data_IF_514281305408
#
_entry.id   IF_514281305408
#
_cell.length_a   1.000
_cell.length_b   1.000
_cell.length_c   1.000
_cell.angle_alpha   90.00
_cell.angle_beta   90.00
_cell.angle_gamma   90.00
#
_symmetry.space_group_name_H-M   'P 1'
#
loop_
_entity.id
_entity.type
_entity.pdbx_description
1 polymer ?
#
# COMPACT_ATOMS: atom_id res chain seq x y z
N UNK A 1 33.94 36.20 8.43
CA UNK A 1 34.44 35.29 7.43
C UNK A 1 33.99 33.63 7.93
N UNK A 2 34.77 32.79 9.15
CA UNK A 2 34.94 32.07 9.57
C UNK A 2 33.49 31.18 9.81
N UNK A 3 32.37 32.20 10.61
CA UNK A 3 30.87 32.13 11.25
C UNK A 3 30.25 31.41 9.43
N UNK A 4 29.89 32.27 8.01
CA UNK A 4 29.34 32.61 7.44
C UNK A 4 29.93 30.86 6.74
N UNK A 5 31.09 30.80 6.43
CA UNK A 5 31.34 29.79 5.78
C UNK A 5 30.98 28.24 6.54
N UNK A 6 31.09 28.21 8.17
CA UNK A 6 30.29 26.85 8.71
C UNK A 6 28.87 27.55 8.64
N UNK A 7 27.79 28.40 8.57
CA UNK A 7 26.58 28.97 7.69
C UNK A 7 26.33 27.95 6.50
N UNK A 8 27.20 28.18 5.32
CA UNK A 8 27.24 27.87 4.25
C UNK A 8 27.66 26.15 4.29
N UNK A 9 28.36 25.80 5.14
CA UNK A 9 28.59 24.72 4.52
C UNK A 9 27.27 23.58 5.60
N UNK A 10 26.81 23.92 6.74
CA UNK A 10 25.31 23.19 7.58
C UNK A 10 24.27 23.05 6.71
N UNK A 11 23.90 24.43 6.12
CA UNK A 11 23.03 24.68 4.60
C UNK A 11 23.14 23.31 3.93
N UNK A 12 24.58 23.15 2.85
CA UNK A 12 24.86 21.80 2.32
C UNK A 12 24.75 20.82 2.61
N UNK A 13 25.07 20.54 3.87
CA UNK A 13 24.75 19.33 4.50
C UNK A 13 23.42 18.73 4.61
N UNK A 14 22.38 20.35 5.36
CA UNK A 14 20.73 19.78 5.61
C UNK A 14 20.74 19.26 4.17
N UNK A 15 20.79 20.28 2.48
CA UNK A 15 20.28 20.21 1.61
C UNK A 15 20.47 18.22 0.83
N UNK A 16 21.86 18.04 1.35
CA UNK A 16 21.96 16.53 0.97
C UNK A 16 20.90 15.66 1.87
N UNK A 17 21.16 15.78 3.25
CA UNK A 17 20.06 14.95 4.06
C UNK A 17 18.92 14.70 3.52
N UNK A 18 18.71 16.49 3.58
CA UNK A 18 16.96 16.46 3.43
C UNK A 18 16.95 15.39 1.81
N UNK A 19 17.54 15.65 0.88
CA UNK A 19 17.43 14.71 -0.87
C UNK A 19 17.29 13.37 -0.42
N UNK A 20 18.81 12.88 0.87
CA UNK A 20 18.84 11.68 0.59
C UNK A 20 17.32 10.59 1.69
N UNK A 21 17.29 12.00 2.53
CA UNK A 21 15.72 11.86 3.38
C UNK A 21 14.19 11.18 2.34
N UNK A 22 14.22 12.02 1.83
CA UNK A 22 13.01 11.80 0.47
C UNK A 22 13.09 10.87 -0.47
N UNK A 23 14.54 10.58 -1.17
CA UNK A 23 14.94 9.05 -1.76
C UNK A 23 14.48 7.96 -0.93
N UNK A 24 14.95 7.47 0.56
CA UNK A 24 14.55 6.99 1.35
C UNK A 24 13.03 6.78 1.62
N UNK A 25 12.19 7.98 1.85
CA UNK A 25 10.64 7.92 1.80
C UNK A 25 10.30 6.94 0.20
N UNK A 26 10.53 7.69 -0.96
CA UNK A 26 10.33 7.54 -1.94
C UNK A 26 10.47 5.64 -2.19
N UNK A 27 11.45 4.80 -2.00
CA UNK A 27 12.11 4.13 -1.78
C UNK A 27 11.30 3.34 -0.90
N UNK A 28 11.10 3.09 0.26
CA UNK A 28 10.85 2.50 1.56
C UNK A 28 8.64 2.83 0.76
N UNK A 29 8.27 3.96 0.40
CA UNK A 29 7.06 3.53 -0.34
C UNK A 29 6.55 2.80 -1.83
N UNK A 30 7.62 2.69 -2.45
CA UNK A 30 7.66 2.16 -3.89
C UNK A 30 7.70 0.09 -3.24
N UNK A 31 8.44 0.34 -2.33
CA UNK A 31 8.76 -1.33 -2.20
C UNK A 31 7.44 -1.28 -1.21
N UNK A 32 6.43 -1.29 -0.74
CA UNK A 32 5.19 -0.80 0.21
C UNK A 32 4.65 -1.35 -1.40
N UNK A 33 4.16 -0.54 -2.40
CA UNK A 33 3.27 -0.63 -3.04
C UNK A 33 3.65 -1.73 -4.14
N UNK A 34 4.61 -2.17 -4.43
CA UNK A 34 5.26 -3.81 -5.22
C UNK A 34 4.62 -4.56 -4.20
N UNK A 35 5.06 -4.59 -2.72
CA UNK A 35 4.52 -5.68 -1.89
C UNK A 35 3.21 -5.77 -1.90
N UNK A 36 2.23 -4.64 -1.90
CA UNK A 36 1.00 -4.78 -1.95
C UNK A 36 0.09 -5.64 -2.71
N UNK A 37 1.06 -4.89 -4.47
CA UNK A 37 0.87 -5.31 -5.98
C UNK A 37 0.47 -6.87 -6.08
N UNK A 38 1.54 -7.18 -5.66
CA UNK A 38 2.22 -8.81 -5.21
C UNK A 38 1.29 -9.45 -4.00
N UNK A 39 0.63 -9.31 -3.21
CA UNK A 39 -0.47 -9.77 -2.62
C UNK A 39 -1.79 -9.87 -3.58
N UNK A 40 -1.82 -8.49 -4.37
CA UNK A 40 -3.20 -8.53 -5.07
C UNK A 40 -2.86 -9.70 -6.14
N UNK A 41 -1.89 -9.40 -6.98
CA UNK A 41 -2.17 -10.88 -8.09
C UNK A 41 -2.17 -11.71 -7.67
N UNK A 42 -1.12 -12.48 -6.42
CA UNK A 42 -1.30 -13.43 -5.96
C UNK A 42 -2.63 -14.00 -5.13
N UNK A 43 -3.44 -12.87 -4.64
CA UNK A 43 -5.10 -13.47 -4.49
C UNK A 43 -5.66 -13.50 -5.83
N UNK A 44 -5.78 -12.47 -6.70
CA UNK A 44 -6.41 -12.51 -8.03
C UNK A 44 -5.84 -13.74 -8.69
N UNK A 45 -4.84 -14.39 -8.85
CA UNK A 45 -4.24 -16.06 -9.43
C UNK A 45 -5.26 -17.02 -8.56
N UNK A 46 -4.85 -17.35 -6.78
CA UNK A 46 -5.60 -17.96 -6.53
C UNK A 46 -6.92 -18.20 -6.44
N UNK A 47 -7.80 -16.94 -6.82
CA UNK A 47 -9.31 -17.10 -7.15
C UNK A 47 -9.83 -17.54 -8.40
N UNK A 48 -9.06 -17.47 -9.45
CA UNK A 48 -9.00 -17.74 -11.00
C UNK A 48 -8.53 -19.36 -10.41
N UNK A 49 -7.59 -20.00 -10.13
CA UNK A 49 -7.61 -21.38 -9.60
C UNK A 49 -8.13 -22.06 -8.73
N UNK A 50 -9.22 -21.53 -7.93
CA UNK A 50 -10.16 -22.18 -6.80
C UNK A 50 -11.41 -22.23 -8.27
N UNK A 51 -11.80 -20.89 -8.68
CA UNK A 51 -13.12 -21.29 -9.57
C UNK A 51 -12.31 -22.18 -10.96
N UNK A 52 -11.69 -22.28 -11.21
CA UNK A 52 -11.29 -23.09 -12.21
C UNK A 52 -11.67 -24.71 -11.62
N UNK A 53 -11.16 -25.26 -10.51
CA UNK A 53 -11.14 -26.25 -9.95
C UNK A 53 -12.43 -26.37 -9.65
N UNK A 54 -13.37 -25.43 -9.35
CA UNK A 54 -14.88 -25.78 -8.71
C UNK A 54 -14.90 -26.01 -10.41
N UNK A 55 -15.25 -25.70 -11.42
CA UNK A 55 -15.12 -25.84 -12.63
C UNK A 55 -15.23 -27.45 -13.71
N UNK A 56 -13.99 -27.56 -12.63
CA UNK A 56 -13.69 -29.10 -13.59
C UNK A 56 -14.31 -29.99 -12.25
N UNK A 57 -14.15 -29.83 -10.97
CA UNK A 57 -14.37 -30.32 -10.15
C UNK A 57 -16.10 -30.46 -9.62
N UNK A 58 -17.06 -29.57 -10.80
CA UNK A 58 -18.57 -29.72 -10.56
C UNK A 58 -18.92 -30.77 -11.32
N UNK A 59 -18.69 -32.16 -10.57
CA UNK A 59 -19.68 -33.51 -10.89
C UNK A 59 -20.64 -33.06 -11.38
N UNK A 60 -21.59 -31.80 -11.25
CA UNK A 60 -22.92 -31.36 -11.29
C UNK A 60 -23.17 -31.60 -13.08
N UNK A 61 -22.18 -31.02 -13.83
CA UNK A 61 -22.53 -31.37 -15.38
C UNK A 61 -22.68 -33.05 -15.26
N UNK A 62 -21.70 -33.73 -14.61
CA UNK A 62 -21.96 -35.25 -14.73
C UNK A 62 -23.81 -36.19 -14.12
N UNK A 63 -23.30 -35.28 -12.73
CA UNK A 63 -24.83 -35.79 -12.31
C UNK A 63 -25.94 -35.16 -13.21
N UNK A 64 -26.43 -34.11 -13.56
CA UNK A 64 -27.35 -33.39 -14.33
C UNK A 64 -27.42 -34.41 -15.56
N UNK A 65 -26.87 -34.49 -16.12
CA UNK A 65 -26.39 -36.03 -17.48
C UNK A 65 -27.00 -37.07 -17.19
N UNK A 66 -26.16 -37.71 -15.88
CA UNK A 66 -26.81 -39.14 -15.25
C UNK A 66 -28.20 -39.34 -15.12
N UNK A 67 -29.04 -37.54 -14.96
CA UNK A 67 -30.57 -37.94 -15.14
C UNK A 67 -31.11 -38.30 -13.01
N UNK A 68 -29.89 -38.24 -12.64
CA UNK A 68 -30.33 -38.25 -11.08
C UNK A 68 -30.80 -36.62 -10.09
N UNK A 69 -31.86 -36.54 -10.22
CA UNK A 69 -32.52 -35.43 -9.43
C UNK A 69 -32.69 -36.05 -7.86
N UNK A 70 -31.97 -35.54 -7.12
CA UNK A 70 -32.32 -35.21 -5.78
C UNK A 70 -31.63 -34.52 -4.64
N UNK A 71 -32.19 -34.43 -3.33
CA UNK A 71 -31.41 -33.40 -2.38
C UNK A 71 -30.36 -34.13 -2.28
N UNK A 72 -30.26 -35.31 -2.27
CA UNK A 72 -28.28 -35.38 -1.87
C UNK A 72 -27.78 -34.32 -3.10
N UNK A 73 -27.73 -34.17 -4.58
CA UNK A 73 -27.37 -33.17 -5.32
C UNK A 73 -27.56 -31.61 -4.98
N UNK A 74 -28.44 -31.24 -4.67
CA UNK A 74 -28.54 -29.95 -3.74
C UNK A 74 -27.90 -29.72 -3.00
N UNK A 75 -27.83 -30.30 -1.88
CA UNK A 75 -26.45 -30.52 -0.77
C UNK A 75 -25.13 -30.60 -0.68
N UNK A 76 -24.95 -31.29 -2.28
CA UNK A 76 -23.31 -30.86 -2.71
C UNK A 76 -23.13 -29.28 -3.06
N UNK A 77 -23.81 -29.14 -3.66
CA UNK A 77 -23.76 -27.74 -4.60
C UNK A 77 -23.88 -26.46 -3.53
N UNK A 78 -24.94 -26.55 -2.21
CA UNK A 78 -24.78 -25.79 -1.12
C UNK A 78 -23.44 -25.92 -0.52
N UNK A 79 -22.85 -26.58 -0.53
CA UNK A 79 -21.49 -27.37 0.64
C UNK A 79 -20.27 -26.70 -0.21
N UNK A 80 -20.16 -26.73 -1.65
CA UNK A 80 -18.85 -26.49 -2.35
C UNK A 80 -19.39 -24.67 -2.52
N UNK A 81 -20.70 -24.34 -2.94
CA UNK A 81 -20.67 -22.67 -2.57
C UNK A 81 -20.78 -22.00 -1.76
N UNK A 82 -20.66 -23.20 -0.38
CA UNK A 82 -20.61 -22.41 0.57
C UNK A 82 -18.93 -22.46 0.95
N UNK A 83 -18.01 -23.54 0.60
CA UNK A 83 -16.81 -24.07 0.71
C UNK A 83 -16.05 -22.39 -0.11
N UNK A 84 -16.63 -22.31 -1.24
CA UNK A 84 -15.99 -21.43 -2.62
C UNK A 84 -15.82 -20.02 -1.46
N UNK A 85 -17.74 -19.70 -0.98
CA UNK A 85 -17.33 -18.29 -0.19
C UNK A 85 -17.04 -18.30 1.07
N UNK A 86 -16.18 -19.32 1.89
CA UNK A 86 -15.81 -19.01 2.77
C UNK A 86 -14.34 -19.15 2.52
N UNK A 87 -13.34 -19.24 1.43
CA UNK A 87 -12.33 -19.32 0.52
C UNK A 87 -12.40 -17.57 0.25
N UNK A 88 -13.15 -17.29 -0.44
CA UNK A 88 -13.34 -15.71 -1.10
C UNK A 88 -13.21 -14.68 0.50
N UNK A 89 -14.11 -15.08 1.10
CA UNK A 89 -14.15 -13.67 2.50
C UNK A 89 -12.46 -13.94 3.23
N UNK A 90 -12.29 -15.36 3.23
CA UNK A 90 -10.65 -15.36 3.81
C UNK A 90 -9.57 -14.58 3.10
N UNK A 91 -9.47 -14.91 1.71
CA UNK A 91 -8.87 -13.82 0.71
C UNK A 91 -9.08 -12.65 0.49
N UNK A 92 -10.55 -12.32 0.63
CA UNK A 92 -10.56 -10.55 1.29
C UNK A 92 -10.48 -10.01 2.20
N UNK A 93 -10.48 -10.87 3.49
CA UNK A 93 -9.96 -10.33 4.98
C UNK A 93 -8.22 -10.42 4.77
N UNK A 94 -7.65 -11.48 4.00
CA UNK A 94 -6.08 -11.15 4.14
C UNK A 94 -5.85 -9.70 3.23
N UNK A 95 -6.38 -9.60 2.30
CA UNK A 95 -6.11 -8.31 1.52
C UNK A 95 -6.68 -6.75 1.97
N UNK A 96 -7.23 -7.28 2.55
CA UNK A 96 -7.40 -5.46 3.91
C UNK A 96 -6.63 -5.66 4.75
N UNK A 97 -6.14 -6.82 5.24
CA UNK A 97 -5.24 -6.72 6.47
C UNK A 97 -3.99 -6.32 5.89
N UNK A 98 -3.72 -6.81 4.55
CA UNK A 98 -2.76 -6.41 3.80
C UNK A 98 -2.57 -4.36 3.20
N UNK A 99 -3.67 -4.12 2.77
CA UNK A 99 -4.05 -2.93 2.76
C UNK A 99 -3.59 -2.00 4.15
N UNK A 100 -4.39 -2.14 5.29
CA UNK A 100 -3.95 -1.65 6.58
C UNK A 100 -2.67 -1.84 6.99
N UNK A 101 -1.85 -2.63 6.76
CA UNK A 101 -0.21 -2.78 7.00
C UNK A 101 0.49 -1.29 5.75
N UNK A 102 -0.03 -1.76 4.72
CA UNK A 102 0.78 -1.16 3.94
C UNK A 102 0.28 0.68 4.04
N UNK A 103 -1.09 1.08 4.62
CA UNK A 103 -1.26 2.56 5.03
C UNK A 103 -0.46 2.70 6.64
N UNK A 104 -0.47 1.42 7.47
CA UNK A 104 0.03 1.77 8.82
C UNK A 104 1.88 2.07 8.48
N UNK A 105 2.52 1.45 8.10
CA UNK A 105 3.99 1.37 7.63
C UNK A 105 4.14 2.75 6.42
N UNK A 106 3.52 3.18 5.29
CA UNK A 106 3.42 4.63 4.70
C UNK A 106 3.45 5.88 5.63
N UNK A 107 2.30 5.48 7.04
CA UNK A 107 2.55 6.52 7.80
C UNK A 107 3.87 6.53 8.77
N UNK A 108 3.79 5.48 9.18
CA UNK A 108 5.38 5.03 9.75
C UNK A 108 6.48 5.65 9.18
N UNK A 109 7.15 5.44 7.99
CA UNK A 109 7.62 6.01 7.29
C UNK A 109 7.77 7.23 7.48
N UNK A 110 6.05 7.98 7.40
CA UNK A 110 6.56 9.47 6.52
C UNK A 110 6.89 10.23 8.26
N UNK A 111 6.41 9.96 9.40
CA UNK A 111 7.08 9.89 10.71
C UNK A 111 7.99 9.78 10.69
N UNK A 112 8.74 9.13 10.46
CA UNK A 112 9.88 8.16 10.83
C UNK A 112 11.18 9.84 9.72
N UNK A 113 10.25 10.06 8.63
CA UNK A 113 11.05 11.05 7.69
C UNK A 113 11.03 12.61 7.86
N UNK A 114 9.90 12.66 8.71
CA UNK A 114 10.11 14.11 9.35
C UNK A 114 10.27 14.51 10.58
N UNK A 115 10.71 13.16 11.57
CA UNK A 115 11.54 13.53 12.65
C UNK A 115 13.66 13.85 12.00
N UNK A 116 13.53 13.04 11.07
CA UNK A 116 14.97 12.70 10.80
C UNK A 116 15.27 14.65 10.03
N UNK A 117 13.64 14.92 9.28
CA UNK A 117 14.35 16.41 8.81
C UNK A 117 14.36 17.61 10.01
N UNK A 118 13.55 17.22 10.96
CA UNK A 118 14.19 18.35 12.12
C UNK A 118 15.45 17.69 12.43
N UNK A 119 15.76 17.01 12.97
CA UNK A 119 16.83 16.63 13.65
C UNK A 119 17.90 16.83 12.90
N UNK A 120 17.74 16.92 10.86
CA UNK A 120 18.92 17.80 10.59
C UNK A 120 18.71 19.13 10.24
N UNK A 121 17.71 19.47 10.23
CA UNK A 121 17.49 20.96 10.53
C UNK A 121 18.21 21.50 11.89
N UNK A 122 17.63 20.59 13.03
CA UNK A 122 18.56 21.43 14.19
C UNK A 122 19.93 21.62 14.00
N UNK A 123 20.83 20.86 12.96
CA UNK A 123 21.70 20.90 12.90
C UNK A 123 22.47 22.33 12.23
N UNK A 124 21.67 22.88 11.34
CA UNK A 124 22.03 24.28 10.82
C UNK A 124 22.33 25.00 11.72
N UNK A 125 23.80 25.63 11.68
CA UNK A 125 24.09 26.79 11.74
C UNK A 125 23.19 28.08 11.86
N UNK A 126 23.08 28.92 12.84
CA UNK A 126 22.09 29.85 12.45
C UNK A 126 23.15 30.94 11.53
N UNK A 127 22.89 31.69 10.58
CA UNK A 127 23.20 32.86 9.96
C UNK A 127 23.67 33.88 10.84
N UNK A 128 25.10 34.60 10.05
CA UNK A 128 25.31 35.30 11.06
C UNK A 128 25.04 36.59 11.07
N UNK A 129 24.19 36.62 10.10
CA UNK A 129 23.71 38.39 9.47
C UNK A 129 21.94 38.03 10.13
N UNK A 130 21.95 39.55 10.97
CA UNK A 130 20.74 39.71 11.48
C UNK A 130 19.37 39.35 10.96
N UNK A 131 19.01 39.60 9.46
CA UNK A 131 18.06 39.62 8.94
C UNK A 131 17.62 38.47 8.28
N UNK A 132 18.30 37.71 8.22
CA UNK A 132 17.55 36.25 7.54
C UNK A 132 17.39 35.31 8.54
N UNK A 133 16.40 34.41 8.58
CA UNK A 133 15.70 33.68 9.01
C UNK A 133 16.29 32.55 8.43
N UNK A 134 16.80 31.48 8.87
CA UNK A 134 17.08 30.24 8.43
C UNK A 134 16.05 29.65 7.68
N UNK A 135 16.48 28.83 6.40
CA UNK A 135 14.99 28.47 5.70
C UNK A 135 14.36 27.32 6.29
N UNK A 136 13.01 27.89 6.66
CA UNK A 136 12.02 26.96 6.99
C UNK A 136 12.26 26.02 6.26
N UNK A 137 11.94 24.66 6.81
CA UNK A 137 11.71 22.73 6.13
C UNK A 137 10.34 23.29 4.98
N UNK A 138 10.46 23.95 3.99
CA UNK A 138 9.26 23.52 3.26
C UNK A 138 9.05 22.28 3.36
N UNK A 139 8.05 21.46 3.68
CA UNK A 139 7.28 20.07 4.19
C UNK A 139 6.46 20.23 2.41
N UNK A 140 7.04 19.96 1.69
CA UNK A 140 6.43 19.58 0.76
C UNK A 140 5.22 18.91 0.81
N UNK A 141 3.85 19.00 0.35
CA UNK A 141 2.42 18.03 0.88
C UNK A 141 2.92 16.77 -0.14
N UNK A 142 3.87 16.19 0.06
CA UNK A 142 3.80 14.97 -0.24
C UNK A 142 2.70 14.04 0.17
N UNK A 143 2.13 14.52 0.96
CA UNK A 143 0.59 14.04 1.68
C UNK A 143 -0.22 14.18 0.91
N UNK A 144 -0.66 14.73 -0.13
CA UNK A 144 -1.38 15.21 -1.27
C UNK A 144 -1.26 14.40 -2.33
N UNK A 145 0.06 14.63 -2.92
CA UNK A 145 0.14 13.74 -4.17
C UNK A 145 -0.17 12.05 -3.76
N UNK A 146 0.42 11.89 -2.94
CA UNK A 146 0.12 10.47 -2.19
C UNK A 146 -1.12 9.89 -1.71
N UNK A 147 -1.83 10.62 -1.46
CA UNK A 147 -3.35 10.37 -0.80
C UNK A 147 -4.29 10.87 -2.35
N UNK A 148 -3.98 11.44 -3.22
CA UNK A 148 -4.84 11.36 -5.03
C UNK A 148 -4.52 9.67 -5.08
N UNK A 149 -3.15 9.37 -5.60
CA UNK A 149 -3.06 8.45 -5.95
C UNK A 149 -3.90 6.58 -4.74
N UNK A 150 -3.58 6.99 -3.78
CA UNK A 150 -4.81 6.07 -2.43
C UNK A 150 -6.24 6.17 -2.85
N UNK A 151 -6.61 7.21 -3.52
CA UNK A 151 -8.25 7.45 -3.20
C UNK A 151 -8.11 7.10 -4.62
N UNK A 152 -7.66 7.14 -5.86
CA UNK A 152 -7.31 6.76 -7.05
C UNK A 152 -7.78 4.78 -6.89
N UNK A 153 -6.67 4.18 -6.33
CA UNK A 153 -7.10 2.87 -6.32
C UNK A 153 -8.19 2.50 -5.41
N UNK A 154 -8.74 3.21 -4.40
CA UNK A 154 -9.99 2.99 -3.88
C UNK A 154 -11.00 2.99 -4.77
N UNK A 155 -11.14 3.81 -5.39
CA UNK A 155 -11.89 4.42 -6.49
C UNK A 155 -12.25 3.03 -7.76
N UNK A 156 -11.07 2.71 -7.98
CA UNK A 156 -11.38 1.67 -8.87
C UNK A 156 -11.64 0.09 -8.56
N UNK A 157 -11.21 -0.18 -6.87
CA UNK A 157 -12.18 -0.85 -6.65
C UNK A 157 -13.10 -1.25 -6.21
N UNK A 158 -13.55 -0.04 -5.83
CA UNK A 158 -15.41 0.54 -6.26
C UNK A 158 -15.96 -0.21 -7.68
N UNK A 159 -15.75 0.20 -8.25
CA UNK A 159 -15.99 0.17 -10.01
C UNK A 159 -16.56 -1.03 -10.28
N UNK A 160 -15.87 -2.01 -9.34
CA UNK A 160 -16.02 -3.95 -9.82
C UNK A 160 -17.22 -4.29 -9.08
N UNK A 161 -17.77 -3.90 -8.44
CA UNK A 161 -18.83 -4.11 -7.55
C UNK A 161 -20.76 -3.38 -8.09
N UNK A 162 -20.46 -2.94 -9.22
CA UNK A 162 -21.99 -2.52 -9.53
C UNK A 162 -22.33 -3.87 -10.57
N UNK A 163 -23.60 -4.67 -9.90
CA UNK A 163 -24.17 -5.23 -10.56
C UNK A 163 -24.70 -4.91 -12.05
#
# INVERSE_FOLDING_TARGET
MQKLSIYNQSKVQFEKAYSNIHQGLNASYSRAQTKLNQIKDKTWSENQGALMKLMQSSKYGDLLASGRSGRSIGRMGVLEAGALGRFYATKQKNLTRAQFAFDEGTKLSRRRAANAQEKEFAKVAFNPSEDVAPPVPVMQNVGMALLGDAIGLAGTVAGFYNP
#
